data_IF_481302162596
#
_entry.id   IF_481302162596
#
_cell.length_a   1.000
_cell.length_b   1.000
_cell.length_c   1.000
_cell.angle_alpha   90.00
_cell.angle_beta   90.00
_cell.angle_gamma   90.00
#
_symmetry.space_group_name_H-M   'P 1'
#
loop_
_entity.id
_entity.type
_entity.pdbx_description
1 polymer ?
#
# COMPACT_ATOMS: atom_id res chain seq x y z
N UNK A 1 8.93 2.25 -8.89
CA UNK A 1 8.14 3.37 -8.33
C UNK A 1 7.60 3.26 -7.37
N UNK A 2 7.07 3.51 -6.40
CA UNK A 2 5.71 3.66 -5.81
C UNK A 2 5.57 4.57 -4.82
N UNK A 3 4.21 4.89 -4.86
CA UNK A 3 3.37 5.84 -4.54
C UNK A 3 2.00 6.15 -3.50
N UNK A 4 2.29 6.95 -2.70
CA UNK A 4 1.01 6.77 -1.81
C UNK A 4 0.66 7.88 -1.41
N UNK A 5 -0.69 7.97 -1.23
CA UNK A 5 -1.30 9.50 -1.35
C UNK A 5 -2.10 9.44 0.15
N UNK A 6 -1.98 10.10 1.22
CA UNK A 6 -2.84 10.48 1.70
C UNK A 6 -4.09 11.37 1.59
N UNK A 7 -5.42 10.90 1.53
CA UNK A 7 -6.45 10.80 0.51
C UNK A 7 -7.20 12.64 1.65
N UNK A 8 -6.76 13.03 2.40
CA UNK A 8 -7.01 13.78 3.33
C UNK A 8 -6.60 15.15 3.17
N UNK A 9 -5.32 15.16 3.32
CA UNK A 9 -4.03 16.13 3.43
C UNK A 9 -3.60 16.27 1.63
N UNK A 10 -4.03 15.51 1.16
CA UNK A 10 -2.88 15.12 -0.30
C UNK A 10 -1.84 15.19 -0.37
N UNK A 11 -0.92 14.34 1.06
CA UNK A 11 0.42 14.62 1.09
C UNK A 11 0.70 13.07 0.17
N UNK A 12 1.85 13.22 -0.78
CA UNK A 12 2.16 12.51 -0.91
C UNK A 12 3.91 12.08 -0.97
N UNK A 13 3.79 10.49 -1.02
CA UNK A 13 5.15 10.11 -0.39
C UNK A 13 5.66 9.07 -1.69
N UNK A 14 6.73 9.08 -2.54
CA UNK A 14 7.20 8.73 -2.84
C UNK A 14 8.65 7.99 -3.39
N UNK A 15 9.35 6.33 -3.60
CA UNK A 15 10.00 6.09 -3.54
C UNK A 15 10.34 5.29 -4.73
N UNK A 16 11.45 5.35 -5.19
CA UNK A 16 12.15 4.55 -6.49
C UNK A 16 13.10 3.94 -6.19
N UNK A 17 12.94 2.20 -6.76
CA UNK A 17 13.46 1.03 -6.73
C UNK A 17 14.20 0.97 -8.25
N UNK A 18 15.28 0.28 -8.02
CA UNK A 18 15.51 -0.24 -9.46
C UNK A 18 15.08 -1.22 -10.04
N UNK A 19 14.35 -2.35 -9.19
CA UNK A 19 13.47 -3.39 -9.57
C UNK A 19 12.08 -3.29 -8.70
N UNK A 20 11.42 -4.14 -8.83
CA UNK A 20 10.02 -4.52 -8.21
C UNK A 20 9.94 -5.48 -7.15
N UNK A 21 10.67 -6.36 -6.38
CA UNK A 21 10.73 -7.18 -5.55
C UNK A 21 10.25 -7.01 -4.46
N UNK A 22 9.68 -7.98 -3.46
CA UNK A 22 9.22 -8.07 -2.35
C UNK A 22 9.35 -7.49 -1.26
N UNK A 23 10.54 -7.46 -1.31
CA UNK A 23 11.79 -6.44 -0.27
C UNK A 23 11.68 -5.30 -0.48
N UNK A 24 11.19 -4.71 -1.71
CA UNK A 24 11.15 -3.25 -1.57
C UNK A 24 9.68 -2.88 -1.59
N UNK A 25 8.68 -3.65 -1.60
CA UNK A 25 7.40 -3.38 -1.07
C UNK A 25 7.19 -3.61 0.14
N UNK A 26 8.04 -4.18 1.17
CA UNK A 26 7.14 -4.19 2.68
C UNK A 26 8.77 -2.93 2.82
N UNK A 27 9.78 -3.26 2.22
CA UNK A 27 10.40 -1.68 2.88
C UNK A 27 9.58 -0.16 2.17
N UNK A 28 8.84 -0.01 1.47
CA UNK A 28 8.35 1.04 0.99
C UNK A 28 7.03 1.13 1.94
N UNK A 29 6.65 0.13 2.32
CA UNK A 29 5.08 -0.04 3.58
C UNK A 29 6.14 0.77 4.78
N UNK A 30 6.91 0.23 5.10
CA UNK A 30 7.33 0.57 6.61
C UNK A 30 7.98 2.20 6.70
N UNK A 31 8.93 2.15 5.61
CA UNK A 31 9.03 3.53 5.82
C UNK A 31 7.93 4.80 5.66
N UNK A 32 6.89 4.15 4.60
CA UNK A 32 5.49 5.13 4.03
C UNK A 32 4.54 5.43 5.87
N UNK A 33 4.75 4.36 6.77
CA UNK A 33 4.54 4.80 7.91
C UNK A 33 4.79 5.51 8.60
N UNK A 34 6.36 5.13 8.75
CA UNK A 34 7.04 5.94 9.36
C UNK A 34 7.30 7.61 8.97
N UNK A 35 6.85 7.70 8.25
CA UNK A 35 6.93 9.47 7.49
C UNK A 35 5.97 9.74 7.90
N UNK A 36 4.96 8.92 8.10
CA UNK A 36 3.04 10.12 8.62
C UNK A 36 3.46 10.35 10.56
N UNK A 37 3.12 11.78 10.48
CA UNK A 37 3.29 11.69 11.68
C UNK A 37 1.67 11.21 13.09
N UNK A 38 1.19 10.44 12.31
CA UNK A 38 -0.18 9.78 13.13
C UNK A 38 -0.34 8.46 12.58
N UNK A 39 -1.14 7.85 13.51
CA UNK A 39 -1.44 5.99 13.24
C UNK A 39 -2.49 6.32 11.86
N UNK A 40 -2.13 5.33 11.31
CA UNK A 40 -2.81 5.23 9.32
C UNK A 40 -3.43 4.32 10.26
N UNK A 41 -4.65 4.01 9.79
CA UNK A 41 -5.84 2.97 10.23
C UNK A 41 -6.19 2.02 9.15
N UNK A 42 -6.20 2.56 7.69
CA UNK A 42 -6.59 2.30 6.80
C UNK A 42 -5.51 2.11 5.13
N UNK A 43 -4.75 1.37 4.96
CA UNK A 43 -4.25 1.79 3.14
C UNK A 43 -5.15 0.99 1.96
N UNK A 44 -5.72 1.56 1.11
CA UNK A 44 -6.11 1.05 0.30
C UNK A 44 -5.00 1.22 -1.03
N UNK A 45 -4.89 -0.32 -1.02
CA UNK A 45 -3.76 -0.46 -2.40
C UNK A 45 -4.93 -0.56 -3.56
N UNK A 46 -4.27 -0.80 -4.74
CA UNK A 46 -4.81 -1.17 -6.11
C UNK A 46 -4.28 -2.35 -5.60
N UNK A 47 -5.48 -3.34 -7.04
CA UNK A 47 -5.45 -4.42 -6.97
C UNK A 47 -4.05 -5.24 -8.04
N UNK A 48 -3.28 -4.16 -8.26
CA UNK A 48 -1.61 -4.56 -8.81
C UNK A 48 -1.23 -5.71 -8.30
N UNK A 49 -0.53 -6.80 -9.29
CA UNK A 49 0.50 -7.62 -8.66
C UNK A 49 1.47 -7.21 -7.51
N UNK A 50 2.01 -6.18 -6.96
CA UNK A 50 2.39 -5.66 -5.86
C UNK A 50 1.57 -5.25 -5.11
N UNK A 51 0.30 -5.63 -5.13
CA UNK A 51 -0.16 -5.66 -3.78
C UNK A 51 -1.65 -6.42 -3.84
N UNK A 52 -1.79 -7.10 -4.76
CA UNK A 52 -3.12 -8.37 -4.77
C UNK A 52 -2.71 -9.51 -4.00
N UNK A 53 -3.55 -9.74 -3.24
CA UNK A 53 -4.13 -11.14 -2.62
C UNK A 53 -3.56 -11.99 -3.08
N UNK A 54 -2.79 -13.07 -3.05
CA UNK A 54 -2.62 -14.22 -3.27
C UNK A 54 -4.07 -15.48 -3.13
N UNK A 55 -4.35 -15.96 -4.26
CA UNK A 55 -5.38 -16.78 -4.35
C UNK A 55 -6.17 -17.60 -3.26
N UNK A 56 -4.61 -17.99 -2.91
CA UNK A 56 -5.43 -18.93 -1.63
C UNK A 56 -5.37 -18.10 -0.15
N UNK A 57 -5.47 -17.26 -0.48
CA UNK A 57 -6.10 -15.95 0.59
C UNK A 57 -7.59 -15.42 0.61
N UNK A 58 -8.09 -15.89 -0.54
CA UNK A 58 -9.73 -15.18 -0.94
C UNK A 58 -10.73 -16.01 -0.24
N UNK A 59 -11.08 -15.75 0.82
CA UNK A 59 -11.84 -16.28 1.97
C UNK A 59 -13.24 -15.61 1.45
N UNK A 60 -14.18 -15.54 0.81
CA UNK A 60 -15.22 -14.79 0.83
C UNK A 60 -15.03 -13.35 -0.09
N UNK A 61 -16.26 -12.52 -0.02
CA UNK A 61 -16.75 -10.88 -0.76
C UNK A 61 -15.32 -10.30 -0.75
N UNK A 62 -14.89 -10.04 -1.48
CA UNK A 62 -14.61 -8.61 -2.12
C UNK A 62 -14.56 -7.54 -1.86
N UNK A 63 -15.64 -6.92 -2.08
CA UNK A 63 -15.99 -5.56 -1.66
C UNK A 63 -17.82 -5.52 -1.25
N UNK A 64 -18.21 -5.20 0.05
CA UNK A 64 -18.81 -4.19 0.27
C UNK A 64 -19.22 -3.08 0.98
N UNK A 65 -19.24 -2.52 0.19
CA UNK A 65 -19.56 -0.78 0.80
C UNK A 65 -20.91 -0.43 0.67
N UNK A 66 -21.46 -0.21 2.51
CA UNK A 66 -22.58 0.06 2.77
C UNK A 66 -22.52 1.71 3.62
#
# INVERSE_FOLDING_TARGET
MFLAIDRVSEFTYVEFYDRTKMSNRVAFLENFIAAFPYQMHSVLTDNGMAFADLSKNQNGVSRQWG
#
